data_IF_143380454560
#
_entry.id   IF_143380454560
#
_cell.length_a   1.000
_cell.length_b   1.000
_cell.length_c   1.000
_cell.angle_alpha   90.00
_cell.angle_beta   90.00
_cell.angle_gamma   90.00
#
_symmetry.space_group_name_H-M   'P 1'
#
loop_
_entity.id
_entity.type
_entity.pdbx_description
1 polymer ?
#
# COMPACT_ATOMS: atom_id res chain seq x y z
N UNK A 1 -20.63 -17.28 -13.97
CA UNK A 1 -19.94 -18.27 -12.48
C UNK A 1 -18.98 -17.06 -12.49
N UNK A 2 -18.96 -16.40 -11.38
CA UNK A 2 -18.48 -16.28 -9.96
C UNK A 2 -19.39 -14.77 -9.54
N UNK A 3 -20.05 -14.25 -9.04
CA UNK A 3 -20.38 -12.76 -8.53
C UNK A 3 -19.72 -13.23 -7.01
N UNK A 4 -18.46 -12.57 -7.31
CA UNK A 4 -17.92 -12.06 -5.79
C UNK A 4 -18.78 -10.75 -4.93
N UNK A 5 -19.39 -11.51 -4.11
CA UNK A 5 -20.22 -10.68 -3.35
C UNK A 5 -19.83 -9.39 -2.80
N UNK A 6 -20.79 -8.99 -3.15
CA UNK A 6 -20.81 -7.54 -1.96
C UNK A 6 -20.19 -7.62 -0.71
N UNK A 7 -19.34 -7.23 0.06
CA UNK A 7 -19.48 -6.98 1.72
C UNK A 7 -20.27 -6.10 1.60
N UNK A 8 -21.45 -6.07 2.35
CA UNK A 8 -21.98 -5.31 3.27
C UNK A 8 -21.16 -4.34 3.58
N UNK A 9 -21.70 -2.61 4.29
CA UNK A 9 -20.47 -2.02 4.68
C UNK A 9 -20.58 -2.46 6.44
N UNK A 10 -20.05 -3.23 6.31
CA UNK A 10 -19.14 -3.62 7.30
C UNK A 10 -17.99 -2.59 8.04
N UNK A 11 -18.20 -1.64 8.91
CA UNK A 11 -17.16 -0.95 9.21
C UNK A 11 -15.52 -1.51 8.88
N UNK A 12 -15.42 -0.67 7.70
CA UNK A 12 -13.64 -1.31 7.48
C UNK A 12 -12.64 -1.28 8.97
N UNK A 13 -12.58 -2.58 8.70
CA UNK A 13 -11.10 -3.40 10.20
C UNK A 13 -10.15 -2.25 9.92
N UNK A 14 -9.79 -2.42 11.10
CA UNK A 14 -8.74 -1.33 11.59
C UNK A 14 -7.40 -1.58 10.90
N UNK A 15 -7.25 -2.92 9.63
CA UNK A 15 -6.35 -3.22 8.59
C UNK A 15 -6.86 -2.26 7.43
N UNK A 16 -8.08 -2.45 7.11
CA UNK A 16 -8.74 -2.09 5.98
C UNK A 16 -8.81 -0.31 5.75
N UNK A 17 -8.56 0.40 7.03
CA UNK A 17 -8.74 1.74 7.08
C UNK A 17 -7.11 2.05 7.02
N UNK A 18 -6.43 1.23 7.56
CA UNK A 18 -4.75 1.28 7.07
C UNK A 18 -4.52 1.29 5.61
N UNK A 19 -4.74 0.14 5.20
CA UNK A 19 -4.85 0.14 4.06
C UNK A 19 -5.29 1.01 2.65
N UNK A 20 -6.11 1.31 3.21
CA UNK A 20 -7.22 2.38 2.74
C UNK A 20 -6.06 4.10 2.27
N UNK A 21 -5.86 4.38 3.46
CA UNK A 21 -4.47 5.49 3.43
C UNK A 21 -3.59 5.45 2.80
N UNK A 22 -2.79 4.18 2.99
CA UNK A 22 -1.78 3.77 1.81
C UNK A 22 -2.03 3.86 0.58
N UNK A 23 -3.20 2.74 0.14
CA UNK A 23 -3.61 2.78 -1.30
C UNK A 23 -3.88 4.39 -2.06
N UNK A 24 -4.50 5.20 -0.96
CA UNK A 24 -4.48 6.43 -1.32
C UNK A 24 -3.25 7.50 -1.95
N UNK A 25 -2.10 7.25 -0.80
CA UNK A 25 -0.67 7.51 -1.50
C UNK A 25 -0.39 7.06 -2.73
N UNK A 26 -0.56 5.91 -2.86
CA UNK A 26 -0.04 5.13 -3.70
C UNK A 26 -0.60 5.22 -5.23
N UNK A 27 -2.18 5.57 -5.19
CA UNK A 27 -3.18 6.34 -6.34
C UNK A 27 -2.76 7.48 -6.25
N UNK A 28 -2.16 8.51 -5.50
CA UNK A 28 -1.89 10.00 -6.02
C UNK A 28 -1.71 9.85 -7.13
N UNK A 29 -2.14 11.28 -7.99
CA UNK A 29 -1.27 11.31 -9.39
C UNK A 29 0.05 11.47 -9.12
N UNK A 30 0.48 11.98 -8.41
CA UNK A 30 1.80 12.92 -8.17
C UNK A 30 2.77 11.13 -7.70
N UNK A 31 2.01 9.94 -6.94
CA UNK A 31 2.65 8.76 -6.83
C UNK A 31 2.68 7.99 -8.45
N UNK A 32 1.77 8.20 -8.53
CA UNK A 32 1.90 7.43 -10.00
C UNK A 32 2.41 7.52 -11.22
N UNK A 33 2.30 9.63 -11.28
CA UNK A 33 3.42 10.05 -12.31
C UNK A 33 4.91 9.85 -12.04
N UNK A 34 5.18 9.63 -10.68
CA UNK A 34 6.61 9.73 -10.64
C UNK A 34 7.05 8.45 -10.12
N UNK A 35 6.10 7.09 -10.38
CA UNK A 35 6.35 5.82 -10.13
C UNK A 35 7.33 5.29 -8.71
N UNK A 36 6.76 6.01 -7.48
CA UNK A 36 6.94 6.51 -6.22
C UNK A 36 5.90 6.87 -5.48
N UNK A 37 5.90 6.19 -4.17
CA UNK A 37 5.07 6.29 -3.34
C UNK A 37 5.96 6.83 -1.64
N UNK A 38 5.68 7.56 -1.05
CA UNK A 38 6.43 7.56 0.47
C UNK A 38 5.64 6.74 1.64
N UNK A 39 5.36 6.31 1.58
CA UNK A 39 4.99 5.45 2.88
C UNK A 39 5.71 6.02 4.38
N UNK A 40 4.78 6.26 5.19
CA UNK A 40 5.10 6.54 6.46
C UNK A 40 4.03 6.09 8.03
N UNK A 41 4.58 5.07 8.88
CA UNK A 41 3.85 4.73 9.74
C UNK A 41 3.42 5.85 10.91
N UNK A 42 2.32 6.17 11.11
CA UNK A 42 1.41 7.08 12.30
C UNK A 42 1.86 6.97 13.72
N UNK A 43 1.77 7.89 14.45
CA UNK A 43 1.19 7.61 16.06
C UNK A 43 0.36 6.81 16.45
N UNK A 44 0.29 5.47 16.49
CA UNK A 44 -0.78 4.62 16.69
C UNK A 44 -0.99 4.07 15.43
N UNK A 45 -0.96 4.15 14.33
CA UNK A 45 -0.75 2.66 13.33
C UNK A 45 0.02 1.21 14.39
N UNK A 46 -0.69 0.13 14.02
CA UNK A 46 -0.32 -1.24 14.40
C UNK A 46 1.31 -1.38 13.53
N UNK A 47 2.27 -2.01 14.36
CA UNK A 47 3.36 -2.52 13.83
C UNK A 47 3.02 -3.76 12.78
N UNK A 48 2.46 -4.89 13.95
CA UNK A 48 2.06 -5.66 12.59
C UNK A 48 1.39 -5.46 11.41
N UNK A 49 0.50 -4.60 11.21
CA UNK A 49 0.00 -4.02 9.99
C UNK A 49 0.73 -3.55 9.24
N UNK A 50 1.68 -2.85 9.62
CA UNK A 50 3.10 -2.61 8.72
C UNK A 50 3.51 -2.89 8.21
N UNK A 51 4.06 -3.94 8.49
CA UNK A 51 4.98 -5.21 8.75
C UNK A 51 4.31 -6.21 7.21
N UNK A 52 3.37 -6.45 7.47
CA UNK A 52 2.09 -7.21 6.64
C UNK A 52 1.86 -6.44 5.46
N UNK A 53 1.69 -5.37 5.53
CA UNK A 53 1.45 -4.64 4.59
C UNK A 53 2.96 -4.54 3.41
N UNK A 54 3.83 -3.82 3.81
CA UNK A 54 5.36 -4.11 3.36
C UNK A 54 5.39 -5.84 2.72
N UNK A 55 5.34 -6.45 3.20
CA UNK A 55 5.45 -8.22 2.57
C UNK A 55 4.58 -8.04 1.68
N UNK A 56 3.10 -7.80 1.86
CA UNK A 56 2.41 -7.93 0.51
C UNK A 56 2.58 -6.58 -0.35
N UNK A 57 3.13 -5.70 -0.41
CA UNK A 57 3.90 -5.14 -1.23
C UNK A 57 5.69 -5.46 -2.30
N UNK A 58 5.81 -6.00 -1.56
CA UNK A 58 7.38 -6.79 -1.57
C UNK A 58 6.89 -8.17 -2.66
N UNK A 59 6.08 -8.58 -2.34
CA UNK A 59 5.53 -9.92 -3.21
C UNK A 59 5.55 -9.25 -4.35
N UNK A 60 5.12 -8.04 -4.89
CA UNK A 60 4.92 -7.83 -6.22
C UNK A 60 6.53 -7.13 -6.78
N UNK A 61 7.10 -8.25 -7.89
CA UNK A 61 8.37 -8.21 -8.47
C UNK A 61 8.62 -7.19 -9.31
N UNK A 62 7.64 -6.18 -9.61
CA UNK A 62 7.33 -4.90 -10.55
C UNK A 62 7.70 -3.75 -9.14
N UNK A 63 7.69 -4.21 -7.69
CA UNK A 63 7.73 -3.39 -6.76
C UNK A 63 9.43 -3.25 -6.06
N UNK A 64 10.06 -2.11 -5.82
CA UNK A 64 10.78 -2.05 -4.94
C UNK A 64 10.75 -1.40 -3.70
N UNK A 65 10.92 -1.73 -2.53
CA UNK A 65 10.83 -0.87 -1.36
C UNK A 65 12.36 -0.44 -0.62
N UNK A 66 12.47 0.63 -0.21
CA UNK A 66 13.60 1.36 0.23
C UNK A 66 13.70 1.85 1.32
N UNK A 67 13.94 1.39 2.30
CA UNK A 67 13.98 1.74 3.93
C UNK A 67 14.70 3.28 4.12
N UNK A 68 14.04 3.78 5.07
CA UNK A 68 14.79 5.60 5.12
C UNK A 68 15.00 5.18 6.51
N UNK A 69 15.98 6.52 6.89
CA UNK A 69 16.59 6.75 8.20
C UNK A 69 15.47 7.05 9.23
N UNK A 70 13.91 7.35 8.79
CA UNK A 70 12.96 8.33 9.42
C UNK A 70 12.36 7.48 9.81
N UNK A 71 12.69 5.93 9.58
CA UNK A 71 11.07 4.88 10.01
C UNK A 71 9.96 4.88 9.23
N UNK A 72 10.45 5.64 7.92
CA UNK A 72 9.45 5.55 6.49
C UNK A 72 10.03 4.84 5.87
N UNK A 73 9.14 4.18 4.57
CA UNK A 73 9.24 3.87 3.11
C UNK A 73 9.56 4.44 2.00
N UNK A 74 10.01 3.80 0.90
CA UNK A 74 10.08 4.51 -0.30
C UNK A 74 9.74 3.07 -1.14
N UNK A 75 8.41 3.65 -1.85
CA UNK A 75 7.88 2.10 -2.70
C UNK A 75 8.15 2.90 -3.78
N UNK A 76 8.87 2.19 -5.05
CA UNK A 76 9.20 2.40 -6.05
C UNK A 76 8.15 1.08 -7.01
N UNK A 77 7.98 1.61 -8.45
CA UNK A 77 6.95 0.06 -8.57
C UNK A 77 7.37 0.96 -10.34
N UNK A 78 7.66 -0.16 -11.03
CA UNK A 78 7.32 0.03 -12.75
C UNK A 78 5.76 -1.09 -13.20
N UNK A 79 5.35 0.12 -13.25
CA UNK A 79 4.56 -0.18 -14.93
C UNK A 79 4.77 -1.04 -15.69
N UNK A 80 5.00 -2.25 -15.83
CA UNK A 80 5.01 -3.53 -16.63
C UNK A 80 4.00 -3.19 -17.62
N UNK A 81 4.18 -2.86 -18.48
CA UNK A 81 3.13 -3.05 -19.66
C UNK A 81 2.85 -4.24 -20.26
N UNK A 82 2.14 -4.81 -18.79
CA UNK A 82 1.04 -5.90 -19.05
C UNK A 82 0.55 -5.82 -21.06
N UNK A 83 0.56 -6.62 -22.21
CA UNK A 83 0.53 -6.73 -23.08
C UNK A 83 -1.47 -6.35 -23.22
#
# INVERSE_FOLDING_TARGET
MAKKGAKEPTLPSPYEVFGMRIQKIISSPKAQKDRMAVLERQEGDNPEFWERLLEEISENDNVTIAHRDCGGVNVFWTVSEED
#
